data_IF_883697168425
#
_entry.id   IF_883697168425
#
_cell.length_a   1.000
_cell.length_b   1.000
_cell.length_c   1.000
_cell.angle_alpha   90.00
_cell.angle_beta   90.00
_cell.angle_gamma   90.00
#
_symmetry.space_group_name_H-M   'P 1'
#
loop_
_entity.id
_entity.type
_entity.pdbx_description
1 polymer ?
#
# COMPACT_ATOMS: atom_id res chain seq x y z
N UNK A 1 -16.71 -8.44 26.67
CA UNK A 1 -16.50 -7.42 25.25
C UNK A 1 -16.33 -5.89 25.63
N UNK A 2 -14.71 -6.06 25.41
CA UNK A 2 -13.84 -4.77 26.29
C UNK A 2 -14.12 -3.39 24.85
N UNK A 3 -13.72 -2.31 25.56
CA UNK A 3 -13.83 -1.03 24.82
C UNK A 3 -12.49 -0.87 24.51
N UNK A 4 -12.30 -1.52 23.12
CA UNK A 4 -10.75 -1.16 22.61
C UNK A 4 -10.67 -0.68 21.42
N UNK A 5 -11.61 0.93 21.97
CA UNK A 5 -11.15 1.94 20.96
C UNK A 5 -9.66 2.29 21.35
N UNK A 6 -8.99 2.33 20.76
CA UNK A 6 -7.41 3.23 20.46
C UNK A 6 -7.57 4.40 20.74
N UNK A 7 -7.20 5.07 21.41
CA UNK A 7 -6.95 6.10 21.93
C UNK A 7 -6.41 6.77 20.33
N UNK A 8 -6.72 7.33 19.55
CA UNK A 8 -5.79 8.03 19.05
C UNK A 8 -4.91 8.86 19.19
N UNK A 9 -4.97 9.56 20.24
CA UNK A 9 -4.03 9.89 20.87
C UNK A 9 -2.58 9.04 21.20
N UNK A 10 -3.42 8.02 21.79
CA UNK A 10 -2.21 7.23 22.52
C UNK A 10 -1.36 6.08 20.79
N UNK A 11 -2.13 6.37 19.60
CA UNK A 11 -1.87 5.80 17.90
C UNK A 11 -0.54 6.87 17.96
N UNK A 12 -0.81 8.47 18.41
CA UNK A 12 0.00 9.51 17.62
C UNK A 12 1.01 9.28 18.77
N UNK A 13 1.14 9.36 20.19
CA UNK A 13 2.22 9.53 20.98
C UNK A 13 2.97 7.84 21.48
N UNK A 14 2.69 6.71 20.70
CA UNK A 14 3.33 5.41 20.82
C UNK A 14 3.55 4.98 19.65
N UNK A 15 3.57 5.30 18.14
CA UNK A 15 3.58 4.79 16.71
C UNK A 15 3.77 3.22 17.30
N UNK A 16 5.25 3.23 17.21
CA UNK A 16 6.09 2.24 17.38
C UNK A 16 5.42 0.46 18.10
N UNK A 17 4.50 0.68 18.85
CA UNK A 17 3.89 -0.37 19.71
C UNK A 17 2.37 -0.60 18.44
N UNK A 18 2.40 0.07 16.99
CA UNK A 18 0.85 -0.26 16.78
C UNK A 18 1.54 -0.77 15.33
N UNK A 19 2.54 -0.22 14.58
CA UNK A 19 3.53 -0.22 13.39
C UNK A 19 4.51 -1.24 13.58
N UNK A 20 4.39 -2.74 13.09
CA UNK A 20 5.58 -3.56 13.03
C UNK A 20 5.75 -3.12 11.36
N UNK A 21 6.94 -2.64 11.33
CA UNK A 21 7.14 -2.62 9.90
C UNK A 21 7.82 -4.10 9.38
N UNK A 22 6.99 -4.15 8.33
CA UNK A 22 7.31 -5.66 7.44
C UNK A 22 8.49 -5.54 7.32
N UNK A 23 9.49 -6.70 7.71
CA UNK A 23 10.91 -6.98 7.23
C UNK A 23 10.44 -7.19 5.64
N UNK A 24 11.74 -7.24 4.93
CA UNK A 24 11.25 -7.66 3.65
C UNK A 24 11.56 -9.01 3.71
N UNK A 25 11.33 -10.31 3.29
CA UNK A 25 12.35 -11.41 3.49
C UNK A 25 13.16 -11.71 2.61
N UNK A 26 14.12 -12.12 3.65
CA UNK A 26 15.64 -11.96 3.43
C UNK A 26 15.62 -13.56 2.02
N UNK A 27 14.79 -14.27 1.89
CA UNK A 27 14.74 -15.13 0.92
C UNK A 27 14.22 -14.77 -0.27
N UNK A 28 15.60 -14.11 -1.00
CA UNK A 28 15.26 -14.25 -2.21
C UNK A 28 15.73 -15.13 -3.17
N UNK A 29 14.93 -15.75 -3.60
CA UNK A 29 15.44 -17.17 -4.48
C UNK A 29 15.67 -16.78 -5.54
N UNK A 30 16.47 -17.27 -6.45
CA UNK A 30 17.48 -16.76 -7.56
C UNK A 30 16.23 -16.24 -8.63
N UNK A 31 14.88 -16.93 -8.56
CA UNK A 31 13.84 -16.42 -9.97
C UNK A 31 12.93 -15.00 -9.37
N UNK A 32 13.30 -14.32 -8.16
CA UNK A 32 12.66 -13.69 -7.52
C UNK A 32 13.09 -11.99 -8.21
N UNK A 33 12.60 -11.32 -9.19
CA UNK A 33 12.67 -10.20 -9.95
C UNK A 33 12.45 -9.18 -8.71
N UNK A 34 13.43 -8.99 -8.02
CA UNK A 34 13.30 -7.92 -6.94
C UNK A 34 12.98 -6.63 -7.64
N UNK A 35 12.65 -5.17 -7.44
CA UNK A 35 12.99 -4.18 -7.86
C UNK A 35 12.60 -3.22 -6.48
N UNK A 36 13.60 -2.27 -6.67
CA UNK A 36 13.53 -1.10 -5.58
C UNK A 36 13.21 -0.44 -6.27
N UNK A 37 11.62 0.02 -5.05
CA UNK A 37 10.93 1.31 -5.16
C UNK A 37 11.68 2.40 -4.33
N UNK A 38 11.87 3.72 -5.30
CA UNK A 38 12.06 4.78 -3.92
C UNK A 38 10.67 5.47 -4.06
N UNK A 39 9.78 5.26 -2.91
CA UNK A 39 8.81 6.04 -2.93
C UNK A 39 8.88 7.33 -1.43
N UNK A 40 8.15 8.16 -1.45
CA UNK A 40 8.34 9.97 -1.03
C UNK A 40 7.54 9.02 0.64
N UNK A 41 6.69 7.97 0.54
CA UNK A 41 5.88 7.70 1.95
C UNK A 41 4.97 6.83 1.51
N UNK A 42 4.28 5.89 2.14
CA UNK A 42 2.71 5.24 1.68
C UNK A 42 1.91 5.79 1.39
N UNK A 43 2.05 6.73 1.06
CA UNK A 43 0.48 7.18 0.37
C UNK A 43 0.88 7.15 -1.37
N UNK A 44 2.45 7.19 -1.69
CA UNK A 44 3.14 7.34 -2.74
C UNK A 44 3.61 6.20 -3.22
N UNK A 45 3.86 4.97 -2.30
CA UNK A 45 3.45 3.55 -2.86
C UNK A 45 1.77 2.70 -2.91
N UNK A 46 1.26 3.22 -2.29
CA UNK A 46 -0.49 2.89 -2.85
C UNK A 46 -0.87 3.91 -3.68
N UNK A 47 -0.31 5.00 -4.35
CA UNK A 47 -0.41 5.28 -5.85
C UNK A 47 0.23 4.56 -6.73
N UNK A 48 1.37 4.15 -6.70
CA UNK A 48 1.94 3.57 -7.38
C UNK A 48 1.27 2.06 -7.69
N UNK A 49 1.30 1.39 -6.53
CA UNK A 49 0.16 -0.08 -6.49
C UNK A 49 -1.44 0.49 -7.00
N UNK A 50 -2.01 1.21 -7.15
CA UNK A 50 -3.23 1.44 -7.32
C UNK A 50 -3.04 1.62 -8.98
N UNK A 51 -1.94 2.29 -9.88
CA UNK A 51 -1.46 2.52 -10.86
C UNK A 51 -1.38 1.04 -11.82
N UNK A 52 -0.75 0.31 -10.91
CA UNK A 52 -0.48 -1.13 -11.52
C UNK A 52 -1.47 -2.34 -11.80
N UNK A 53 -1.92 -2.09 -10.98
CA UNK A 53 -3.55 -2.47 -10.99
C UNK A 53 -4.28 -1.80 -12.34
N UNK A 54 -4.90 -0.59 -12.04
CA UNK A 54 -5.44 -0.22 -13.45
C UNK A 54 -4.93 -0.32 -14.99
N UNK A 55 -3.20 -0.16 -14.40
CA UNK A 55 -2.74 -1.00 -15.85
C UNK A 55 -2.93 -1.95 -16.56
N UNK A 56 -3.11 -2.92 -15.29
CA UNK A 56 -2.71 -4.49 -15.27
C UNK A 56 -4.54 -4.70 -16.04
N UNK A 57 -5.52 -4.02 -15.85
CA UNK A 57 -7.11 -4.04 -15.74
C UNK A 57 -6.95 -3.66 -17.28
N UNK A 58 -6.23 -2.68 -17.70
CA UNK A 58 -6.19 -1.83 -19.47
C UNK A 58 -6.11 -2.66 -20.02
N UNK A 59 -4.41 -4.01 -19.75
CA UNK A 59 -3.79 -4.93 -20.32
C UNK A 59 -5.00 -6.04 -20.78
N UNK A 60 -5.77 -6.15 -19.60
CA UNK A 60 -6.13 -7.74 -19.68
C UNK A 60 -8.12 -6.90 -21.04
N UNK A 61 -8.66 -5.70 -20.27
CA UNK A 61 -9.47 -5.41 -21.34
C UNK A 61 -9.12 -4.93 -22.81
N UNK A 62 -7.84 -5.12 -23.31
CA UNK A 62 -6.86 -5.35 -24.89
C UNK A 62 -7.02 -6.40 -24.72
N UNK A 63 -6.58 -7.56 -24.18
CA UNK A 63 -6.58 -8.92 -25.16
C UNK A 63 -8.27 -9.04 -25.10
N UNK A 64 -9.13 -9.03 -24.52
CA UNK A 64 -10.62 -9.12 -24.71
C UNK A 64 -11.10 -8.93 -25.87
N UNK A 65 -10.45 -7.51 -26.24
CA UNK A 65 -10.57 -7.35 -27.34
C UNK A 65 -9.91 -7.72 -28.88
N UNK A 66 -9.08 -8.12 -28.90
CA UNK A 66 -7.92 -8.46 -29.38
C UNK A 66 -8.16 -10.08 -29.94
N UNK A 67 -8.73 -11.08 -28.91
CA UNK A 67 -8.77 -11.95 -29.51
C UNK A 67 -10.66 -12.47 -29.16
N UNK A 68 -11.09 -12.56 -30.80
CA UNK A 68 -12.60 -13.06 -30.25
C UNK A 68 -12.89 -14.43 -29.70
N UNK A 69 -12.71 -14.10 -28.43
CA UNK A 69 -12.61 -15.51 -27.33
C UNK A 69 -13.65 -15.16 -26.47
N UNK A 70 -14.54 -16.32 -25.90
CA UNK A 70 -15.51 -15.76 -25.32
C UNK A 70 -15.56 -16.62 -23.60
N UNK A 71 -14.08 -16.51 -23.46
CA UNK A 71 -13.59 -16.40 -22.07
C UNK A 71 -14.08 -15.37 -20.88
N UNK A 72 -15.08 -15.44 -20.03
CA UNK A 72 -15.11 -14.63 -18.67
C UNK A 72 -14.00 -14.88 -17.91
N UNK A 73 -12.84 -15.59 -18.10
CA UNK A 73 -11.81 -15.26 -17.13
C UNK A 73 -11.40 -13.86 -16.78
N UNK A 74 -10.77 -13.06 -18.31
CA UNK A 74 -10.28 -11.56 -18.16
C UNK A 74 -11.42 -11.02 -17.49
N UNK A 75 -12.89 -10.98 -17.97
CA UNK A 75 -13.46 -10.04 -17.24
C UNK A 75 -13.60 -10.34 -15.52
N UNK A 76 -13.39 -11.73 -15.13
CA UNK A 76 -13.09 -12.28 -13.57
C UNK A 76 -12.27 -11.18 -12.95
N UNK A 77 -10.80 -11.40 -14.03
CA UNK A 77 -9.54 -11.25 -13.31
C UNK A 77 -10.15 -8.87 -13.34
N UNK A 78 -10.57 -9.07 -14.31
CA UNK A 78 -10.81 -7.62 -14.10
C UNK A 78 -11.56 -6.87 -13.20
N UNK A 79 -12.23 -7.74 -12.86
CA UNK A 79 -13.47 -7.76 -11.84
C UNK A 79 -12.70 -7.68 -10.20
N UNK A 80 -12.27 -8.59 -10.15
CA UNK A 80 -10.90 -8.89 -8.41
C UNK A 80 -10.21 -7.58 -8.81
N UNK A 81 -9.49 -7.11 -9.87
CA UNK A 81 -8.41 -6.26 -9.70
C UNK A 81 -8.82 -5.07 -9.35
N UNK A 82 -10.43 -4.23 -9.60
CA UNK A 82 -11.17 -3.51 -9.04
C UNK A 82 -11.81 -3.57 -7.80
N UNK A 83 -11.85 -4.74 -7.15
CA UNK A 83 -12.49 -5.06 -5.93
C UNK A 83 -10.80 -4.39 -4.88
N UNK A 84 -10.17 -5.03 -5.73
CA UNK A 84 -8.15 -4.82 -4.55
C UNK A 84 -7.99 -3.38 -4.62
N UNK A 85 -8.21 -2.89 -5.89
CA UNK A 85 -7.92 -1.20 -6.04
C UNK A 85 -9.52 -0.62 -4.87
N UNK A 86 -10.25 -0.84 -5.10
CA UNK A 86 -11.18 -0.18 -3.76
C UNK A 86 -10.83 -0.57 -2.68
N UNK A 87 -10.06 -1.44 -2.07
CA UNK A 87 -10.18 -1.71 -0.73
C UNK A 87 -8.58 -1.22 -0.05
N UNK A 88 -7.51 -0.37 -1.34
CA UNK A 88 -6.28 0.38 -0.94
C UNK A 88 -6.75 1.40 0.02
N UNK A 89 -6.32 1.50 1.17
CA UNK A 89 -6.48 2.39 2.48
C UNK A 89 -6.01 3.55 2.25
N UNK A 90 -5.88 4.91 1.01
CA UNK A 90 -5.07 5.76 1.08
C UNK A 90 -5.31 6.58 1.74
N UNK A 91 -6.59 6.92 2.63
CA UNK A 91 -6.93 8.11 3.50
C UNK A 91 -6.07 7.70 4.45
N UNK A 92 -5.54 6.17 5.10
CA UNK A 92 -4.56 5.72 6.23
C UNK A 92 -3.45 6.11 5.59
N UNK A 93 -2.96 5.83 4.38
CA UNK A 93 -1.91 6.24 4.09
C UNK A 93 -1.04 7.55 4.42
N UNK A 94 -2.27 8.14 3.68
CA UNK A 94 -2.08 10.17 4.29
C UNK A 94 -1.98 9.90 5.86
N UNK A 95 -2.82 9.46 6.58
CA UNK A 95 -2.85 9.61 8.03
C UNK A 95 -1.10 9.13 8.72
N UNK A 96 -0.70 8.15 7.97
CA UNK A 96 0.79 7.39 8.48
C UNK A 96 1.58 8.27 7.89
N UNK A 97 2.01 8.87 6.42
CA UNK A 97 2.77 9.32 6.08
C UNK A 97 2.73 11.51 7.26
N UNK A 98 1.23 11.69 7.31
CA UNK A 98 1.40 12.55 8.64
C UNK A 98 2.12 12.43 9.74
N UNK A 99 2.19 11.27 10.67
CA UNK A 99 1.70 10.42 11.78
C UNK A 99 3.69 10.68 11.69
N UNK A 100 4.18 9.80 10.93
CA UNK A 100 5.67 9.89 10.06
C UNK A 100 6.84 11.09 10.45
N UNK A 101 5.89 12.21 9.62
CA UNK A 101 6.57 13.73 9.45
C UNK A 101 6.29 13.97 11.13
N UNK A 102 5.64 13.75 11.85
CA UNK A 102 5.43 14.79 13.08
C UNK A 102 6.28 14.01 13.98
N UNK A 103 6.69 12.97 13.84
CA UNK A 103 7.54 12.34 14.97
C UNK A 103 9.08 12.43 14.25
N UNK A 104 9.22 12.31 12.84
CA UNK A 104 10.48 12.72 12.73
C UNK A 104 10.64 14.08 13.41
N UNK A 105 10.31 15.03 13.21
CA UNK A 105 10.11 16.68 13.88
C UNK A 105 10.74 16.88 14.84
N UNK A 106 9.91 16.18 16.06
CA UNK A 106 9.76 16.21 17.31
C UNK A 106 10.97 15.26 18.03
N UNK A 107 11.73 14.33 16.83
CA UNK A 107 13.23 13.56 16.95
C UNK A 107 14.38 14.77 16.72
N UNK A 108 13.67 15.31 15.81
CA UNK A 108 15.06 16.58 15.12
C UNK A 108 14.96 17.99 16.39
N UNK A 109 14.18 18.17 16.92
CA UNK A 109 14.06 19.02 17.94
C UNK A 109 14.38 18.48 18.95
N UNK A 110 14.72 17.26 19.35
CA UNK A 110 14.92 16.82 20.85
C UNK A 110 16.70 16.33 20.34
N UNK A 111 17.32 16.60 19.48
CA UNK A 111 18.45 15.82 18.87
C UNK A 111 19.11 17.76 18.77
N UNK A 112 18.50 18.99 18.82
CA UNK A 112 19.29 19.81 19.06
C UNK A 112 19.25 20.91 19.71
N UNK A 113 18.73 20.44 21.47
CA UNK A 113 18.82 20.62 22.65
C UNK A 113 19.54 19.98 23.42
#
# INVERSE_FOLDING_TARGET
>A
MGNDKIKLNELIENPEQYFVLLKPSLEVSDDNHTIELKVEGYRDLFCILSDLLQTTRLAVDGIELSTGSTVNIERYIGSLLRIIEMLIPLEEAELLDILYRKYLNENNNNASN
#
